data_IF_527610580301
#
_entry.id   IF_527610580301
#
_cell.length_a   1.000
_cell.length_b   1.000
_cell.length_c   1.000
_cell.angle_alpha   90.00
_cell.angle_beta   90.00
_cell.angle_gamma   90.00
#
_symmetry.space_group_name_H-M   'P 1'
#
loop_
_entity.id
_entity.type
_entity.pdbx_description
1 polymer ?
#
# COMPACT_ATOMS: atom_id res chain seq x y z
N UNK A 1 -22.89 1.95 -21.71
CA UNK A 1 -23.28 1.01 -20.68
C UNK A 1 -24.27 0.39 -20.67
N UNK A 2 -24.19 -1.25 -20.64
CA UNK A 2 -25.22 -2.21 -21.11
C UNK A 2 -26.21 -2.61 -20.10
N UNK A 3 -27.42 -3.29 -20.90
CA UNK A 3 -28.64 -3.43 -19.78
C UNK A 3 -28.30 -4.54 -18.90
N UNK A 4 -26.96 -5.02 -18.75
CA UNK A 4 -26.50 -5.65 -17.65
C UNK A 4 -25.72 -5.30 -16.94
N UNK A 5 -24.81 -4.36 -16.66
CA UNK A 5 -24.30 -3.52 -16.04
C UNK A 5 -25.38 -2.81 -15.58
N UNK A 6 -26.18 -2.21 -16.28
CA UNK A 6 -27.33 -1.24 -15.28
C UNK A 6 -27.89 -2.11 -14.24
N UNK A 7 -28.37 -3.35 -14.66
CA UNK A 7 -28.97 -4.53 -13.59
C UNK A 7 -28.09 -4.63 -12.84
N UNK A 8 -27.28 -5.18 -12.66
CA UNK A 8 -25.98 -5.48 -11.87
C UNK A 8 -25.25 -4.66 -10.88
N UNK A 9 -25.43 -2.97 -11.17
CA UNK A 9 -25.02 -1.90 -10.13
C UNK A 9 -26.24 -1.58 -9.29
N UNK A 10 -27.93 -2.20 -10.16
CA UNK A 10 -29.33 -1.91 -9.31
C UNK A 10 -29.25 -3.12 -7.60
N UNK A 11 -29.13 -4.30 -8.42
CA UNK A 11 -28.95 -5.68 -7.51
C UNK A 11 -27.87 -5.46 -6.65
N UNK A 12 -26.36 -4.68 -6.44
CA UNK A 12 -25.26 -4.21 -6.05
C UNK A 12 -25.66 -3.02 -4.96
N UNK A 13 -26.58 -2.20 -5.12
CA UNK A 13 -27.14 -0.75 -4.32
C UNK A 13 -27.66 -1.67 -3.43
N UNK A 14 -28.50 -2.41 -3.97
CA UNK A 14 -29.38 -3.41 -2.64
C UNK A 14 -28.60 -3.79 -1.81
N UNK A 15 -28.17 -4.46 -2.18
CA UNK A 15 -26.82 -5.51 -1.28
C UNK A 15 -26.03 -4.51 -0.26
N UNK A 16 -25.96 -3.74 -0.82
CA UNK A 16 -25.04 -2.54 -0.06
C UNK A 16 -25.93 -2.43 1.29
N UNK A 17 -27.26 -2.03 1.53
CA UNK A 17 -28.12 -1.50 2.42
C UNK A 17 -28.13 -2.60 3.60
N UNK A 18 -28.07 -3.68 3.16
CA UNK A 18 -27.44 -5.01 4.22
C UNK A 18 -26.64 -4.98 5.34
N UNK A 19 -26.98 -4.61 6.40
CA UNK A 19 -25.94 -4.52 7.63
C UNK A 19 -25.04 -5.38 7.60
N UNK A 20 -24.61 -6.62 7.32
CA UNK A 20 -24.13 -7.84 7.40
C UNK A 20 -23.15 -8.08 6.38
N UNK A 21 -24.02 -7.05 5.36
CA UNK A 21 -22.98 -6.46 4.06
C UNK A 21 -22.15 -5.78 4.28
N UNK A 22 -22.70 -4.37 4.36
CA UNK A 22 -21.66 -3.64 4.58
C UNK A 22 -20.79 -3.23 5.57
N UNK A 23 -20.82 -3.92 6.56
CA UNK A 23 -19.96 -4.39 8.05
C UNK A 23 -18.78 -4.46 7.89
N UNK A 24 -18.93 -6.00 6.55
CA UNK A 24 -17.57 -6.85 6.33
C UNK A 24 -16.43 -5.79 6.35
N UNK A 25 -16.54 -4.92 5.44
CA UNK A 25 -15.25 -3.82 4.97
C UNK A 25 -14.67 -3.51 6.33
N UNK A 26 -15.28 -2.46 7.11
CA UNK A 26 -14.96 -2.13 7.71
C UNK A 26 -14.67 -2.24 8.73
N UNK A 27 -14.93 -3.57 9.33
CA UNK A 27 -14.22 -4.54 10.20
C UNK A 27 -13.11 -5.08 10.31
N UNK A 28 -12.94 -5.67 8.78
CA UNK A 28 -11.66 -6.03 8.22
C UNK A 28 -10.82 -5.28 8.05
N UNK A 29 -10.68 -4.04 8.01
CA UNK A 29 -9.71 -2.71 8.32
C UNK A 29 -10.09 -2.43 9.36
N UNK A 30 -10.68 -2.38 10.20
CA UNK A 30 -10.39 -2.37 11.25
C UNK A 30 -9.23 -3.25 12.47
N UNK A 31 -9.82 -4.34 11.90
CA UNK A 31 -8.93 -5.49 12.68
C UNK A 31 -7.68 -5.15 12.12
N UNK A 32 -7.08 -5.12 10.67
CA UNK A 32 -6.15 -4.86 10.10
C UNK A 32 -5.28 -3.66 11.01
N UNK A 33 -5.96 -2.41 11.39
CA UNK A 33 -5.07 -1.64 11.74
C UNK A 33 -5.00 -1.54 13.29
N UNK A 34 -5.71 -1.89 14.25
CA UNK A 34 -5.32 -2.62 15.71
C UNK A 34 -4.61 -3.72 15.92
N UNK A 35 -4.37 -4.69 14.52
CA UNK A 35 -3.16 -5.48 14.80
C UNK A 35 -1.72 -4.64 14.52
N UNK A 36 -1.82 -3.80 13.72
CA UNK A 36 -0.65 -2.85 13.42
C UNK A 36 0.02 -2.12 14.66
N UNK A 37 -1.37 -1.52 14.91
CA UNK A 37 -1.12 -0.78 16.12
C UNK A 37 -0.24 -1.41 17.52
N UNK A 38 -0.95 -2.48 17.29
CA UNK A 38 -0.45 -3.02 18.95
C UNK A 38 1.11 -4.32 18.59
N UNK A 39 1.17 -4.00 17.43
CA UNK A 39 2.99 -3.95 16.89
C UNK A 39 3.35 -2.72 16.70
N UNK A 40 3.30 -1.62 17.02
CA UNK A 40 3.78 -0.43 16.65
C UNK A 40 4.12 0.22 15.55
N UNK A 41 3.31 -0.49 14.84
CA UNK A 41 3.59 0.25 12.82
C UNK A 41 2.62 1.37 12.26
N UNK A 42 3.39 2.14 12.29
CA UNK A 42 2.87 3.81 12.15
C UNK A 42 1.22 3.38 11.02
N UNK A 43 0.34 3.66 11.49
CA UNK A 43 -0.73 3.56 10.44
C UNK A 43 -1.57 4.35 10.81
N UNK A 44 -2.63 5.20 9.49
CA UNK A 44 -3.47 6.43 9.85
C UNK A 44 -5.02 5.67 10.24
N UNK A 45 -4.87 6.61 11.69
CA UNK A 45 -6.23 6.42 12.94
C UNK A 45 -7.08 7.68 12.59
N UNK A 46 -8.45 7.25 12.86
CA UNK A 46 -9.26 5.89 12.82
C UNK A 46 -8.89 5.35 11.75
N UNK A 47 -9.23 3.82 11.94
CA UNK A 47 -9.88 3.04 10.83
C UNK A 47 -10.67 3.55 9.41
N UNK A 48 -10.26 4.09 8.46
CA UNK A 48 -11.40 4.01 7.62
C UNK A 48 -12.06 3.29 6.66
N UNK A 49 -13.14 3.21 5.85
CA UNK A 49 -14.03 2.81 5.16
C UNK A 49 -13.60 1.54 4.41
N UNK A 50 -12.12 2.66 3.67
CA UNK A 50 -12.15 1.94 2.15
C UNK A 50 -10.68 1.31 2.29
N UNK A 51 -9.80 1.37 3.23
CA UNK A 51 -8.36 0.72 3.43
C UNK A 51 -7.63 0.74 4.13
N UNK A 52 -7.17 0.12 4.79
CA UNK A 52 -5.50 0.40 5.63
C UNK A 52 -4.74 1.27 5.57
N UNK A 53 -4.23 2.49 5.29
CA UNK A 53 -2.91 3.35 5.08
C UNK A 53 -1.89 3.58 6.26
N UNK A 54 -0.30 2.52 5.40
CA UNK A 54 0.65 2.70 6.62
C UNK A 54 0.99 4.52 6.29
N UNK A 55 1.71 4.37 7.59
CA UNK A 55 2.21 5.96 7.30
C UNK A 55 3.65 5.51 6.67
N UNK A 56 4.05 5.95 5.56
CA UNK A 56 5.47 5.24 5.26
C UNK A 56 6.62 6.57 5.54
N UNK A 57 5.92 7.74 5.75
CA UNK A 57 7.44 8.28 6.43
C UNK A 57 7.90 8.36 7.71
N UNK A 58 7.00 7.63 8.34
CA UNK A 58 7.21 7.20 9.69
C UNK A 58 7.92 5.46 9.70
N UNK A 59 7.21 4.75 8.70
CA UNK A 59 7.76 3.54 8.40
C UNK A 59 9.14 3.26 7.70
N UNK A 60 9.41 4.43 6.85
CA UNK A 60 11.11 4.30 6.56
C UNK A 60 11.11 5.82 7.12
N UNK A 61 11.51 6.15 8.28
CA UNK A 61 11.91 7.37 8.81
C UNK A 61 13.59 7.96 8.17
N UNK A 62 14.09 7.02 8.17
CA UNK A 62 15.83 6.78 7.30
C UNK A 62 15.28 7.31 5.95
N UNK A 63 14.47 7.31 5.35
CA UNK A 63 14.82 7.69 3.96
C UNK A 63 13.83 9.21 3.75
N UNK A 64 14.24 9.80 3.39
CA UNK A 64 14.07 11.49 2.46
C UNK A 64 13.20 11.35 1.34
N UNK A 65 12.07 12.54 1.46
CA UNK A 65 10.80 12.36 0.76
C UNK A 65 10.79 12.18 -0.93
N UNK A 66 11.64 12.86 -0.78
CA UNK A 66 12.37 12.98 -2.69
C UNK A 66 13.00 11.66 -2.81
N UNK A 67 12.97 10.79 -1.97
CA UNK A 67 13.20 9.04 -2.73
C UNK A 67 11.85 8.35 -2.65
N UNK A 68 10.86 9.04 -2.48
CA UNK A 68 9.29 8.22 -2.48
C UNK A 68 9.44 6.75 -1.83
N UNK A 69 9.10 7.20 -0.28
CA UNK A 69 9.36 6.14 0.37
C UNK A 69 8.07 5.29 0.44
N UNK A 70 6.66 6.03 -0.19
CA UNK A 70 5.61 5.36 -0.29
C UNK A 70 5.77 4.69 -1.49
N UNK A 71 6.15 4.69 -2.16
CA UNK A 71 6.68 4.20 -3.67
C UNK A 71 7.83 2.74 -3.26
N UNK A 72 8.93 2.96 -2.59
CA UNK A 72 9.62 2.29 -2.07
C UNK A 72 8.96 0.99 -0.75
N UNK A 73 8.05 1.61 -0.31
CA UNK A 73 7.20 0.82 0.51
C UNK A 73 6.16 -0.13 -0.18
N UNK A 74 5.25 0.29 -1.19
CA UNK A 74 4.73 -0.80 -1.97
C UNK A 74 5.51 -2.01 -2.53
N UNK A 75 6.71 -1.43 -3.19
CA UNK A 75 7.66 -2.24 -3.76
C UNK A 75 7.73 -3.36 -2.69
N UNK A 76 8.48 -3.34 -1.78
CA UNK A 76 9.34 -4.04 -0.37
C UNK A 76 7.86 -4.63 0.07
N UNK A 77 6.88 -4.38 0.30
CA UNK A 77 5.33 -5.49 0.92
C UNK A 77 5.55 -6.28 -0.60
N UNK A 78 5.19 -5.78 -1.66
CA UNK A 78 5.21 -6.71 -2.99
C UNK A 78 6.41 -7.90 -2.87
N UNK A 79 7.29 -7.85 -3.25
CA UNK A 79 8.84 -8.23 -3.08
C UNK A 79 8.34 -9.82 -1.45
N UNK A 80 8.28 -9.43 -0.71
CA UNK A 80 8.21 -10.29 0.33
C UNK A 80 6.51 -10.65 0.40
N UNK A 81 5.57 -10.29 0.15
CA UNK A 81 4.22 -10.46 0.17
C UNK A 81 3.27 -11.10 -1.04
N UNK A 82 3.86 -10.43 -2.30
CA UNK A 82 2.68 -10.18 -3.07
C UNK A 82 1.85 -9.59 -3.09
N UNK A 83 1.38 -8.93 -1.67
CA UNK A 83 0.55 -7.79 -2.06
C UNK A 83 0.73 -6.58 -2.76
N UNK A 84 0.17 -5.84 -3.46
CA UNK A 84 -0.19 -4.45 -4.30
C UNK A 84 -0.98 -3.26 -3.59
N UNK A 85 -0.23 -2.66 -2.90
CA UNK A 85 -0.72 -1.78 -2.35
C UNK A 85 -1.01 -0.37 -3.19
N UNK A 86 -1.26 0.64 -3.00
CA UNK A 86 -1.04 2.12 -4.15
C UNK A 86 -0.42 3.10 -3.39
N UNK A 87 0.34 3.55 -3.88
CA UNK A 87 1.45 4.84 -3.15
C UNK A 87 -0.02 5.84 -3.46
N UNK A 88 -0.21 6.40 -2.13
CA UNK A 88 -0.12 7.84 -2.26
C UNK A 88 0.48 8.83 -1.22
N UNK A 89 1.17 9.58 -2.00
CA UNK A 89 2.34 10.52 -1.57
C UNK A 89 2.32 11.07 -3.03
N UNK A 90 4.05 11.42 -2.76
CA UNK A 90 4.62 12.48 -3.59
C UNK A 90 4.47 11.92 -5.17
N UNK A 91 4.54 10.50 -5.40
CA UNK A 91 4.71 10.20 -6.65
C UNK A 91 3.31 10.08 -7.16
N UNK A 92 1.98 10.52 -6.53
CA UNK A 92 1.01 10.66 -6.84
C UNK A 92 0.51 12.74 -7.57
N UNK A 93 1.76 13.64 -6.90
CA UNK A 93 1.60 14.49 -7.42
C UNK A 93 2.46 14.98 -8.36
N UNK A 94 1.19 16.16 -9.20
CA UNK A 94 2.05 16.46 -10.50
C UNK A 94 3.10 17.55 -10.38
N UNK A 95 4.01 17.58 -11.27
CA UNK A 95 5.15 18.48 -10.91
C UNK A 95 4.25 19.91 -11.24
N UNK A 96 4.59 21.05 -10.69
CA UNK A 96 4.14 22.65 -10.66
C UNK A 96 4.56 22.99 -12.32
N UNK A 97 3.79 24.17 -12.80
CA UNK A 97 4.55 24.68 -14.13
C UNK A 97 5.67 25.32 -14.50
N UNK A 98 6.90 25.07 -12.97
CA UNK A 98 8.07 25.53 -13.58
C UNK A 98 9.11 24.34 -13.15
N UNK A 99 8.25 23.11 -13.42
CA UNK A 99 9.12 21.73 -13.31
C UNK A 99 9.12 21.09 -12.03
N UNK A 100 8.81 21.75 -10.60
CA UNK A 100 9.53 21.56 -9.38
C UNK A 100 8.04 20.68 -8.64
N UNK A 101 8.74 19.33 -8.17
CA UNK A 101 7.91 18.26 -7.35
C UNK A 101 7.59 18.87 -6.33
N UNK A 102 6.42 19.23 -5.94
CA UNK A 102 5.82 19.32 -4.84
C UNK A 102 5.73 18.03 -4.11
N UNK A 103 5.95 18.23 -2.68
CA UNK A 103 6.32 17.24 -2.05
C UNK A 103 4.87 17.44 -1.47
N UNK A 104 4.30 16.11 -1.07
CA UNK A 104 3.36 15.67 -0.75
C UNK A 104 2.95 15.85 0.79
N UNK A 105 1.52 16.82 1.28
CA UNK A 105 1.46 16.32 2.76
C UNK A 105 1.60 15.02 3.42
N UNK A 106 1.13 14.22 2.77
CA UNK A 106 1.52 12.83 3.48
C UNK A 106 1.77 12.10 2.79
N UNK A 107 2.79 10.81 3.07
CA UNK A 107 3.31 9.89 2.39
C UNK A 107 2.51 8.82 2.88
N UNK A 108 1.70 8.02 1.98
CA UNK A 108 0.84 6.64 2.91
C UNK A 108 0.87 5.51 1.89
N UNK A 109 1.50 4.17 2.23
CA UNK A 109 0.64 3.13 1.64
C UNK A 109 -0.35 2.46 1.50
N UNK A 110 -1.84 2.73 0.62
CA UNK A 110 -3.16 2.49 0.20
C UNK A 110 -3.26 0.85 0.63
N UNK A 111 -3.29 -0.18 1.30
CA UNK A 111 -4.08 -1.11 1.41
C UNK A 111 -5.51 -1.39 1.26
N UNK A 112 -5.83 -0.82 -0.41
CA UNK A 112 -7.43 -0.99 -0.51
C UNK A 112 -7.98 -1.92 -0.03
N UNK A 113 -9.45 -2.64 0.23
CA UNK A 113 -10.02 -3.51 0.66
C UNK A 113 -11.27 -3.83 -0.11
N UNK A 114 -11.08 -4.60 -1.28
CA UNK A 114 -12.23 -5.03 -1.82
C UNK A 114 -13.38 -5.67 -0.86
N UNK A 115 -14.44 -5.06 -1.75
CA UNK A 115 -15.77 -5.65 -0.61
C UNK A 115 -16.17 -7.17 -1.27
N UNK A 116 -16.14 -8.14 -0.20
CA UNK A 116 -16.19 -9.57 -0.27
C UNK A 116 -15.37 -10.55 -1.08
N UNK A 117 -14.18 -10.22 -1.12
CA UNK A 117 -13.45 -10.35 -1.83
C UNK A 117 -11.83 -11.31 -1.00
N UNK A 118 -11.68 -10.83 -0.08
CA UNK A 118 -10.85 -11.54 0.93
C UNK A 118 -11.40 -12.11 2.32
N UNK A 119 -10.55 -12.85 2.64
CA UNK A 119 -10.76 -13.84 4.22
C UNK A 119 -10.22 -12.90 5.20
N UNK A 120 -10.77 -13.18 6.53
CA UNK A 120 -9.79 -12.68 7.60
C UNK A 120 -8.36 -13.56 7.61
N UNK A 121 -8.37 -14.35 6.82
CA UNK A 121 -7.10 -15.04 6.67
C UNK A 121 -5.68 -14.44 5.70
N UNK A 122 -6.43 -13.58 5.05
CA UNK A 122 -5.62 -12.86 4.11
C UNK A 122 -5.43 -11.53 4.94
N UNK A 123 -6.16 -11.00 5.28
CA UNK A 123 -5.77 -9.76 5.82
C UNK A 123 -4.63 -10.12 7.31
N UNK A 124 -4.79 -11.60 7.95
CA UNK A 124 -3.92 -11.95 8.56
C UNK A 124 -2.71 -12.09 7.81
N UNK A 125 -2.44 -12.52 6.65
CA UNK A 125 -1.15 -13.12 5.64
C UNK A 125 -0.50 -11.60 5.58
N UNK A 126 -1.62 -10.52 5.62
CA UNK A 126 -0.73 -9.03 5.23
C UNK A 126 -0.30 -8.46 6.74
N UNK A 127 -1.20 -8.44 7.54
CA UNK A 127 -0.58 -8.41 8.97
C UNK A 127 0.83 -8.76 9.42
N UNK A 128 1.21 -9.99 9.00
CA UNK A 128 2.37 -11.12 9.36
C UNK A 128 3.31 -10.43 8.25
N UNK A 129 3.02 -10.48 7.24
CA UNK A 129 4.27 -9.46 6.03
C UNK A 129 4.28 -8.61 6.55
N UNK A 130 3.51 -7.34 6.99
CA UNK A 130 4.02 -6.16 7.68
C UNK A 130 4.87 -5.84 8.63
N UNK A 131 4.71 -7.10 9.41
CA UNK A 131 5.62 -6.66 10.83
C UNK A 131 6.52 -7.46 10.68
N UNK A 132 6.95 -8.34 9.79
CA UNK A 132 8.60 -8.35 9.25
C UNK A 132 9.21 -7.75 8.30
N UNK A 133 8.11 -6.87 7.49
CA UNK A 133 8.42 -5.81 6.79
C UNK A 133 9.07 -4.32 7.79
N UNK A 134 8.35 -4.55 8.73
CA UNK A 134 8.54 -3.33 9.77
C UNK A 134 9.76 -3.15 10.46
N UNK A 135 10.20 -4.65 11.00
CA UNK A 135 11.33 -5.55 11.62
C UNK A 135 12.63 -4.97 10.42
N UNK A 136 12.57 -5.70 9.14
CA UNK A 136 13.42 -5.68 8.37
C UNK A 136 13.94 -4.07 7.97
N UNK A 137 12.51 -2.97 8.53
CA UNK A 137 12.72 -1.94 7.23
C UNK A 137 14.09 -1.38 7.04
N UNK A 138 14.90 -0.74 7.70
CA UNK A 138 16.19 -0.42 7.64
C UNK A 138 17.11 -0.99 6.14
N UNK A 139 16.25 -1.97 6.05
CA UNK A 139 16.74 -3.11 4.19
C UNK A 139 16.33 -2.13 2.99
N UNK A 140 15.21 -1.44 3.31
CA UNK A 140 14.87 -0.91 2.65
C UNK A 140 15.49 0.89 1.87
N UNK A 141 15.88 0.66 0.70
CA UNK A 141 16.41 2.11 0.32
C UNK A 141 14.84 2.87 -0.89
N UNK A 142 15.76 3.73 -1.49
CA UNK A 142 14.59 4.75 -2.02
C UNK A 142 14.65 4.63 -3.21
N UNK A 143 13.57 5.30 -4.32
CA UNK A 143 13.60 5.03 -5.23
C UNK A 143 13.85 6.25 -5.85
N UNK A 144 14.34 6.18 -7.74
CA UNK A 144 14.55 7.67 -8.30
C UNK A 144 13.55 6.96 -9.50
N UNK A 145 13.35 8.01 -10.72
CA UNK A 145 12.55 8.43 -11.67
C UNK A 145 13.79 7.24 -12.68
N UNK A 146 13.06 6.47 -13.21
CA UNK A 146 13.57 6.02 -14.40
C UNK A 146 13.65 6.70 -15.98
N UNK A 147 12.37 6.37 -15.83
CA UNK A 147 10.86 7.11 -16.86
C UNK A 147 9.69 7.95 -16.41
N UNK A 148 9.61 9.31 -16.46
CA UNK A 148 8.72 10.22 -16.00
C UNK A 148 8.04 10.81 -16.96
N UNK A 149 6.66 9.91 -17.57
CA UNK A 149 5.72 10.81 -18.05
C UNK A 149 5.07 12.30 -17.94
N UNK A 150 4.86 13.23 -18.70
CA UNK A 150 4.47 14.22 -18.33
C UNK A 150 3.38 14.35 -17.56
N UNK A 151 2.13 13.14 -18.10
CA UNK A 151 0.93 13.55 -17.53
C UNK A 151 0.66 11.99 -16.94
N UNK A 152 -0.22 11.90 -16.02
CA UNK A 152 -0.17 10.60 -15.10
C UNK A 152 0.90 9.91 -14.75
N UNK A 153 1.67 10.56 -13.98
CA UNK A 153 3.45 10.06 -13.41
C UNK A 153 3.49 8.47 -12.53
N UNK A 154 2.24 8.64 -11.73
CA UNK A 154 1.96 7.92 -11.14
C UNK A 154 1.41 6.57 -11.86
N UNK A 155 1.25 6.42 -12.78
CA UNK A 155 0.12 5.52 -13.43
C UNK A 155 0.85 5.04 -14.63
N UNK A 156 1.63 5.82 -15.65
CA UNK A 156 2.55 5.05 -16.45
C UNK A 156 4.00 5.20 -16.44
N UNK A 157 4.64 6.16 -15.26
CA UNK A 157 6.11 6.39 -15.16
C UNK A 157 6.77 4.91 -14.39
N UNK A 158 8.36 4.98 -15.02
CA UNK A 158 9.09 3.79 -14.04
C UNK A 158 9.90 4.41 -13.23
N UNK A 159 9.89 3.71 -12.06
CA UNK A 159 10.89 3.91 -11.15
C UNK A 159 12.33 2.98 -10.89
N UNK A 160 13.23 3.12 -10.95
CA UNK A 160 14.26 2.36 -10.09
C UNK A 160 14.87 2.42 -8.78
N UNK A 161 15.35 1.14 -8.60
CA UNK A 161 15.50 1.17 -6.52
C UNK A 161 16.91 2.44 -7.14
N UNK A 162 17.58 3.23 -6.02
CA UNK A 162 18.64 3.43 -5.43
C UNK A 162 19.27 2.62 -4.83
N UNK A 163 20.05 1.81 -5.79
CA UNK A 163 21.03 0.54 -5.37
C UNK A 163 20.83 -0.38 -5.51
N UNK A 164 20.47 -1.49 -5.05
CA UNK A 164 20.29 -2.83 -4.79
C UNK A 164 19.70 -3.53 -3.59
N UNK A 165 19.01 -2.61 -2.68
CA UNK A 165 17.97 -2.91 -1.78
C UNK A 165 17.06 -3.82 -1.84
N UNK A 166 16.26 -4.30 -2.80
CA UNK A 166 15.42 -4.89 -3.44
C UNK A 166 16.00 -6.23 -3.08
N UNK A 167 17.29 -6.30 -4.23
CA UNK A 167 17.57 -7.87 -3.67
C UNK A 167 18.11 -8.42 -2.36
N UNK A 168 19.13 -7.47 -1.95
CA UNK A 168 19.33 -7.74 -0.09
C UNK A 168 17.91 -8.35 0.64
N UNK A 169 17.33 -7.49 0.55
CA UNK A 169 15.56 -7.49 1.33
C UNK A 169 15.21 -9.12 0.92
N UNK A 170 15.29 -9.13 -0.34
CA UNK A 170 14.51 -10.48 -1.26
C UNK A 170 15.59 -11.78 -0.47
N UNK A 171 17.04 -12.03 -0.62
CA UNK A 171 17.89 -12.42 -0.02
C UNK A 171 17.46 -12.53 1.23
N UNK A 172 17.45 -11.53 2.14
CA UNK A 172 16.78 -11.50 3.53
C UNK A 172 15.78 -12.40 4.18
N UNK A 173 14.32 -12.11 2.97
CA UNK A 173 13.30 -12.39 3.05
C UNK A 173 13.01 -13.97 3.25
N UNK A 174 13.92 -14.69 2.06
CA UNK A 174 14.04 -15.96 1.62
C UNK A 174 15.12 -17.02 2.06
N UNK A 175 16.09 -16.25 3.27
CA UNK A 175 16.58 -16.84 4.41
C UNK A 175 15.69 -17.31 5.75
N UNK A 176 14.87 -15.85 5.79
CA UNK A 176 14.07 -16.25 7.26
C UNK A 176 12.85 -17.02 6.81
N UNK A 177 12.34 -17.47 5.29
CA UNK A 177 11.13 -18.21 5.07
C UNK A 177 11.54 -19.03 4.02
N UNK A 178 12.67 -20.22 3.94
CA UNK A 178 13.15 -20.84 2.66
C UNK A 178 12.17 -21.62 2.50
N UNK A 179 10.92 -22.04 3.13
CA UNK A 179 9.74 -22.84 2.24
C UNK A 179 8.45 -21.89 2.01
N UNK A 180 8.84 -20.57 1.34
CA UNK A 180 7.63 -19.64 1.00
C UNK A 180 7.82 -19.81 -0.19
N UNK A 181 8.68 -20.66 -1.26
CA UNK A 181 8.84 -20.43 -2.17
C UNK A 181 7.52 -20.97 -3.49
#
# INVERSE_FOLDING_TARGET
MSVREMEAMAVGIEETLDFDNICQGPQFIAFMVDQLLKRGIPVVTPAGGLGCHLNAKAFLAHLPQNQYPSGALASALFIVSGIRGMERGTISEQRDENGVEPLANCELLRLAMPRRVYTMSQVLFAVDRIDWLYKNRQLIGGLEWEEEPEILRFFFGRLKPIGNWQEVLLAKFTEDFPDSK
#
